data_IF_278988920890
#
_entry.id   IF_278988920890
#
_cell.length_a   1.000
_cell.length_b   1.000
_cell.length_c   1.000
_cell.angle_alpha   90.00
_cell.angle_beta   90.00
_cell.angle_gamma   90.00
#
_symmetry.space_group_name_H-M   'P 1'
#
loop_
_entity.id
_entity.type
_entity.pdbx_description
1 polymer ?
#
# COMPACT_ATOMS: atom_id res chain seq x y z
N UNK A 1 21.46 -21.53 -28.03
CA UNK A 1 20.99 -22.61 -26.68
C UNK A 1 20.23 -21.90 -25.75
N UNK A 2 18.53 -21.73 -26.43
CA UNK A 2 17.64 -20.82 -25.49
C UNK A 2 17.53 -21.54 -24.49
N UNK A 3 17.52 -20.17 -23.37
CA UNK A 3 16.95 -20.65 -21.70
C UNK A 3 15.54 -20.87 -21.55
N UNK A 4 14.96 -22.20 -20.95
CA UNK A 4 13.31 -22.20 -21.02
C UNK A 4 12.99 -21.29 -20.28
N UNK A 5 11.82 -20.79 -20.57
CA UNK A 5 10.93 -20.11 -20.52
C UNK A 5 10.33 -19.88 -18.71
N UNK A 6 11.11 -19.61 -18.03
CA UNK A 6 10.53 -19.37 -16.44
C UNK A 6 9.24 -19.50 -16.23
N UNK A 7 8.56 -20.66 -15.55
CA UNK A 7 7.43 -21.38 -15.42
C UNK A 7 6.90 -20.54 -13.78
N UNK A 8 6.59 -19.36 -14.17
CA UNK A 8 5.95 -18.79 -12.54
C UNK A 8 5.28 -20.04 -11.78
N UNK A 9 5.25 -21.14 -11.46
CA UNK A 9 4.64 -22.04 -10.56
C UNK A 9 4.19 -20.64 -9.61
N UNK A 10 2.71 -20.99 -9.24
CA UNK A 10 2.08 -20.57 -7.95
C UNK A 10 2.90 -21.34 -6.78
N UNK A 11 4.06 -20.45 -5.69
CA UNK A 11 4.57 -20.71 -5.13
C UNK A 11 3.65 -21.56 -4.06
N UNK A 12 3.10 -23.25 -4.15
CA UNK A 12 2.37 -23.69 -2.79
C UNK A 12 3.40 -23.85 -2.22
N UNK A 13 3.70 -23.41 -1.00
CA UNK A 13 3.99 -23.24 0.28
C UNK A 13 3.36 -22.35 0.88
N UNK A 14 2.50 -22.98 1.77
CA UNK A 14 2.15 -22.61 3.42
C UNK A 14 1.70 -21.09 3.78
N UNK A 15 1.94 -19.78 2.57
CA UNK A 15 1.49 -19.40 2.95
C UNK A 15 -0.34 -18.90 2.41
N UNK A 16 -0.98 -18.38 3.22
CA UNK A 16 -2.21 -18.24 2.75
C UNK A 16 -2.31 -17.12 1.65
N UNK A 17 -3.05 -17.67 0.92
CA UNK A 17 -3.11 -16.64 -0.27
C UNK A 17 -4.24 -15.59 0.78
N UNK A 18 -3.22 -14.56 0.97
CA UNK A 18 -4.00 -12.92 1.32
C UNK A 18 -4.45 -12.19 0.26
N UNK A 19 -5.70 -11.63 0.42
CA UNK A 19 -6.39 -10.74 -0.65
C UNK A 19 -5.78 -9.70 0.45
N UNK A 20 -5.72 -8.42 -0.91
CA UNK A 20 -5.71 -7.20 0.41
C UNK A 20 -7.30 -6.54 -0.38
N UNK A 21 -8.08 -5.73 0.50
CA UNK A 21 -9.30 -5.42 0.09
C UNK A 21 -8.97 -3.88 0.39
N UNK A 22 -8.85 -3.28 -0.53
CA UNK A 22 -8.53 -1.31 -0.69
C UNK A 22 -9.29 -0.61 -1.20
N UNK A 23 -9.97 0.67 0.11
CA UNK A 23 -10.44 1.52 -0.87
C UNK A 23 -9.26 2.76 -0.46
N UNK A 24 -9.54 3.70 -1.37
CA UNK A 24 -9.05 5.24 -1.09
C UNK A 24 -9.54 6.33 -1.32
N UNK A 25 -8.99 7.17 -0.91
CA UNK A 25 -9.50 8.75 -1.02
C UNK A 25 -8.28 9.90 -0.81
N UNK A 26 -9.30 10.84 -0.44
CA UNK A 26 -7.87 12.01 -0.45
C UNK A 26 -8.74 12.88 0.57
N UNK A 27 -7.65 13.85 1.87
CA UNK A 27 -8.42 14.90 2.35
C UNK A 27 -7.47 16.10 2.13
N UNK A 28 -7.75 17.12 2.05
CA UNK A 28 -7.34 18.37 2.39
C UNK A 28 -6.25 18.96 3.60
N UNK A 29 -5.46 19.60 3.32
CA UNK A 29 -4.49 19.70 4.90
C UNK A 29 -5.72 20.00 5.87
N UNK A 30 -5.69 20.99 5.53
CA UNK A 30 -7.07 22.10 6.13
C UNK A 30 -8.13 21.42 6.80
N UNK A 31 -8.25 19.89 6.26
CA UNK A 31 -9.29 18.92 7.16
C UNK A 31 -8.74 17.69 7.54
N UNK A 32 -7.30 18.29 7.99
CA UNK A 32 -6.96 17.04 8.60
C UNK A 32 -7.19 16.55 10.03
N UNK A 33 -7.33 17.65 10.66
CA UNK A 33 -7.51 17.11 12.07
C UNK A 33 -8.89 16.95 12.15
N UNK A 34 -9.85 17.46 11.79
CA UNK A 34 -11.42 17.24 11.92
C UNK A 34 -11.72 15.63 11.21
N UNK A 35 -10.55 14.68 10.28
CA UNK A 35 -10.65 13.49 10.01
C UNK A 35 -10.10 12.70 10.99
N UNK A 36 -8.78 12.98 11.63
CA UNK A 36 -8.07 12.53 12.87
C UNK A 36 -8.92 12.05 14.12
N UNK A 37 -9.90 13.27 14.56
CA UNK A 37 -10.53 13.38 15.50
C UNK A 37 -11.76 12.62 15.04
N UNK A 38 -12.28 11.81 13.83
CA UNK A 38 -13.52 11.58 13.54
C UNK A 38 -13.15 10.04 13.92
N UNK A 39 -11.97 9.59 12.89
CA UNK A 39 -11.10 8.41 13.09
C UNK A 39 -10.83 7.66 14.50
N UNK A 40 -10.29 8.92 15.77
CA UNK A 40 -10.07 8.28 16.87
C UNK A 40 -11.44 7.94 17.43
N UNK A 41 -12.81 8.57 17.17
CA UNK A 41 -13.93 8.37 17.50
C UNK A 41 -14.28 7.10 17.13
N UNK A 42 -14.30 6.68 15.68
CA UNK A 42 -14.87 5.37 14.88
C UNK A 42 -13.54 4.11 15.60
N UNK A 43 -12.43 4.48 15.89
CA UNK A 43 -11.03 3.12 15.98
C UNK A 43 -11.47 3.12 17.85
N UNK A 44 -12.60 3.39 18.63
CA UNK A 44 -12.57 3.07 19.75
C UNK A 44 -11.87 4.27 20.88
N UNK A 45 -11.31 5.09 20.27
CA UNK A 45 -10.43 6.36 20.87
C UNK A 45 -9.62 5.97 20.98
N UNK A 46 -8.49 4.94 20.45
CA UNK A 46 -7.41 5.28 20.42
C UNK A 46 -6.28 5.94 19.64
N UNK A 47 -5.61 6.13 20.41
CA UNK A 47 -4.09 7.54 19.22
C UNK A 47 -4.16 6.15 18.24
N UNK A 48 -3.65 7.27 17.33
CA UNK A 48 -3.03 6.60 15.98
C UNK A 48 -2.14 6.76 16.29
N UNK A 49 -1.31 5.35 15.53
CA UNK A 49 0.40 5.11 15.31
C UNK A 49 0.85 6.12 14.62
N UNK A 50 1.94 6.70 14.44
CA UNK A 50 2.41 7.59 13.51
C UNK A 50 3.30 6.92 13.10
N UNK A 51 3.83 7.18 11.66
CA UNK A 51 5.11 6.65 11.18
C UNK A 51 5.65 7.58 10.14
N UNK A 52 6.84 7.25 10.09
CA UNK A 52 8.06 8.06 8.66
C UNK A 52 8.15 6.78 7.93
N UNK A 53 8.63 6.37 6.67
CA UNK A 53 8.64 5.50 6.03
C UNK A 53 9.04 5.67 4.68
N UNK A 54 10.48 4.77 4.60
CA UNK A 54 11.23 5.36 3.50
C UNK A 54 10.84 4.32 2.36
N UNK A 55 9.84 4.81 1.20
CA UNK A 55 9.09 3.56 0.34
C UNK A 55 10.30 3.50 -1.34
N UNK A 56 11.00 2.06 -2.02
CA UNK A 56 11.09 2.47 -2.98
C UNK A 56 10.30 1.30 -3.86
N UNK A 57 10.04 1.78 -5.05
CA UNK A 57 9.21 0.99 -5.77
C UNK A 57 10.09 0.61 -7.35
N UNK A 58 10.32 -0.70 -7.12
CA UNK A 58 10.92 -1.56 -8.11
C UNK A 58 10.15 -2.81 -9.13
N UNK A 59 11.10 -2.23 -10.70
CA UNK A 59 10.36 -3.05 -11.63
C UNK A 59 10.88 -3.85 -12.00
N UNK A 60 10.72 -5.47 -12.64
CA UNK A 60 10.92 -6.24 -13.03
C UNK A 60 10.25 -6.17 -14.65
N UNK A 61 11.39 -5.65 -15.65
CA UNK A 61 10.20 -5.55 -17.32
C UNK A 61 10.24 -7.13 -17.62
N UNK A 62 9.01 -7.74 -17.77
CA UNK A 62 8.62 -9.08 -18.08
C UNK A 62 9.28 -8.81 -19.93
N UNK A 63 9.28 -9.95 -20.28
CA UNK A 63 9.22 -10.49 -21.68
C UNK A 63 8.21 -10.16 -22.70
N UNK A 64 7.11 -10.31 -22.12
CA UNK A 64 5.86 -10.14 -22.79
C UNK A 64 4.65 -9.53 -21.95
N UNK A 65 4.80 -8.57 -21.40
CA UNK A 65 3.32 -7.72 -20.36
C UNK A 65 4.05 -6.63 -19.40
N UNK A 66 3.24 -6.74 -18.51
CA UNK A 66 2.98 -5.32 -17.58
C UNK A 66 4.15 -5.71 -16.71
N UNK A 67 4.87 -5.02 -16.24
CA UNK A 67 6.10 -4.75 -15.57
C UNK A 67 5.94 -5.49 -13.82
N UNK A 68 6.49 -6.31 -13.32
CA UNK A 68 5.97 -7.04 -12.46
C UNK A 68 6.83 -5.56 -11.33
N UNK A 69 6.14 -5.97 -10.41
CA UNK A 69 6.03 -4.57 -9.51
C UNK A 69 6.30 -4.60 -7.85
N UNK A 70 7.50 -4.78 -7.54
CA UNK A 70 7.80 -5.07 -5.57
C UNK A 70 7.91 -3.79 -5.00
N UNK A 71 7.61 -3.56 -3.97
CA UNK A 71 7.83 -2.55 -3.13
C UNK A 71 8.85 -2.69 -1.95
N UNK A 72 9.66 -2.12 -1.58
CA UNK A 72 10.91 -2.38 -0.25
C UNK A 72 10.61 -0.93 0.36
N UNK A 73 9.95 -1.15 1.80
CA UNK A 73 9.74 -0.47 2.46
C UNK A 73 10.63 -0.44 3.67
N UNK A 74 11.19 0.40 4.43
CA UNK A 74 11.99 0.69 5.79
C UNK A 74 11.05 2.09 6.89
N UNK A 75 10.98 1.87 7.94
CA UNK A 75 10.97 2.75 8.97
C UNK A 75 11.90 3.60 8.80
N UNK A 76 11.89 5.00 8.91
CA UNK A 76 12.64 6.31 9.45
C UNK A 76 12.87 6.33 10.88
N UNK A 77 11.60 6.45 11.49
CA UNK A 77 11.88 6.35 12.78
C UNK A 77 12.21 5.34 13.43
N UNK A 78 12.23 3.87 13.37
CA UNK A 78 12.61 2.90 13.62
C UNK A 78 13.76 2.48 12.54
N UNK A 79 14.85 2.70 12.46
CA UNK A 79 15.85 2.21 11.65
C UNK A 79 16.25 0.87 12.14
N UNK A 80 16.21 0.52 13.05
CA UNK A 80 15.97 -1.04 13.59
C UNK A 80 15.28 -2.21 13.18
N UNK A 81 14.32 -1.75 12.88
CA UNK A 81 13.10 -2.55 12.32
C UNK A 81 13.48 -2.83 10.89
N UNK A 82 13.22 -4.21 10.65
CA UNK A 82 13.45 -5.17 9.35
C UNK A 82 12.82 -3.80 8.29
N UNK A 83 13.50 -4.36 7.37
CA UNK A 83 12.85 -4.24 5.79
C UNK A 83 11.71 -5.16 5.41
N UNK A 84 10.63 -4.24 5.11
CA UNK A 84 9.71 -5.35 4.42
C UNK A 84 9.36 -4.73 2.88
N UNK A 85 9.37 -6.23 2.01
CA UNK A 85 9.23 -6.94 0.84
C UNK A 85 7.44 -6.61 0.22
N UNK A 86 7.10 -6.02 -0.69
CA UNK A 86 6.12 -6.23 -0.84
C UNK A 86 5.90 -6.47 -1.88
N UNK A 87 4.62 -7.46 -2.48
CA UNK A 87 4.00 -8.26 -3.79
C UNK A 87 2.88 -7.62 -3.94
N UNK A 88 2.59 -6.57 -4.47
CA UNK A 88 0.94 -6.33 -4.80
C UNK A 88 0.27 -6.68 -6.72
N UNK A 89 -0.29 -7.84 -6.66
CA UNK A 89 -0.98 -8.68 -7.39
C UNK A 89 -1.56 -7.53 -8.44
N UNK A 90 -2.03 -7.89 -9.88
CA UNK A 90 -3.10 -7.14 -10.61
C UNK A 90 -4.53 -7.57 -9.77
N UNK A 91 -5.09 -6.09 -9.42
CA UNK A 91 -6.38 -6.08 -9.22
C UNK A 91 -7.76 -7.17 -10.13
N UNK A 92 -8.23 -7.59 -9.21
CA UNK A 92 -9.64 -8.99 -9.95
C UNK A 92 -10.18 -7.78 -10.49
N UNK A 93 -10.23 -8.34 -11.93
CA UNK A 93 -11.15 -7.69 -13.01
C UNK A 93 -12.12 -8.50 -13.31
N UNK A 94 -13.37 -7.92 -13.42
CA UNK A 94 -14.88 -9.24 -13.12
C UNK A 94 -15.87 -8.45 -12.55
N UNK A 95 -15.71 -8.04 -11.50
CA UNK A 95 -16.75 -8.07 -10.29
C UNK A 95 -17.03 -6.69 -10.03
N UNK A 96 -18.22 -5.77 -10.61
CA UNK A 96 -18.49 -4.95 -10.31
C UNK A 96 -19.47 -4.33 -9.27
N UNK A 97 -20.06 -5.37 -8.74
CA UNK A 97 -20.49 -5.15 -7.13
C UNK A 97 -19.90 -5.08 -6.30
N UNK A 98 -18.77 -5.82 -6.06
CA UNK A 98 -17.72 -5.35 -5.26
C UNK A 98 -17.38 -3.66 -5.31
N UNK A 99 -17.35 -3.60 -4.11
CA UNK A 99 -17.10 -1.91 -3.45
C UNK A 99 -15.71 -1.69 -3.22
N UNK A 100 -14.78 -2.75 -3.01
CA UNK A 100 -13.25 -2.79 -2.64
C UNK A 100 -12.61 -2.98 -3.63
N UNK A 101 -11.42 -2.52 -4.33
CA UNK A 101 -10.14 -2.99 -5.27
C UNK A 101 -10.10 -4.76 -4.14
N UNK A 102 -9.83 -5.97 -5.28
CA UNK A 102 -9.46 -6.73 -4.69
C UNK A 102 -8.12 -7.25 -5.00
N UNK A 103 -6.79 -7.45 -4.74
CA UNK A 103 -5.56 -8.19 -5.32
C UNK A 103 -4.80 -9.07 -4.38
N UNK A 104 -3.84 -10.11 -4.65
CA UNK A 104 -3.30 -10.64 -4.08
C UNK A 104 -2.43 -9.88 -3.31
N UNK A 105 -2.27 -10.15 -1.73
CA UNK A 105 -0.61 -9.27 -1.53
C UNK A 105 -0.11 -10.06 -0.62
N UNK A 106 1.51 -10.38 -0.79
CA UNK A 106 2.48 -10.31 -0.02
C UNK A 106 3.17 -9.74 0.78
N UNK A 107 3.46 -9.50 1.97
CA UNK A 107 4.18 -9.07 2.92
C UNK A 107 5.04 -9.44 3.64
N UNK A 108 6.30 -9.44 3.71
CA UNK A 108 7.25 -10.46 4.30
C UNK A 108 8.46 -9.40 4.85
N UNK A 109 8.87 -9.83 6.00
CA UNK A 109 10.13 -8.92 6.65
C UNK A 109 11.16 -9.27 6.16
N UNK A 110 12.17 -8.48 5.66
CA UNK A 110 13.74 -8.86 5.20
C UNK A 110 14.94 -8.05 5.74
N UNK A 111 15.60 -8.78 5.55
CA UNK A 111 16.97 -7.84 5.82
C UNK A 111 17.22 -6.63 5.53
N UNK A 112 18.22 -5.88 5.63
CA UNK A 112 18.85 -4.67 5.63
C UNK A 112 19.59 -4.29 4.05
N UNK A 113 19.94 -5.85 3.54
CA UNK A 113 20.69 -5.77 2.20
C UNK A 113 19.88 -5.88 1.01
N UNK A 114 17.61 -5.93 1.37
CA UNK A 114 17.11 -6.29 0.14
C UNK A 114 17.54 -5.33 -1.13
N UNK A 115 17.21 -3.76 -0.93
CA UNK A 115 17.58 -3.23 -2.05
C UNK A 115 18.76 -3.56 -2.76
N UNK A 116 19.90 -3.82 -2.32
CA UNK A 116 21.04 -5.00 -2.60
C UNK A 116 20.46 -6.34 -3.77
N UNK A 117 20.18 -7.14 -2.67
CA UNK A 117 19.49 -8.44 -3.30
C UNK A 117 18.54 -7.79 -4.38
N UNK A 118 17.61 -6.96 -4.49
CA UNK A 118 16.95 -6.85 -5.51
C UNK A 118 17.56 -6.16 -6.71
N UNK A 119 18.41 -5.20 -6.67
CA UNK A 119 19.35 -5.07 -7.92
C UNK A 119 20.11 -5.83 -8.78
N UNK A 120 20.40 -6.93 -7.56
CA UNK A 120 21.17 -8.66 -8.29
C UNK A 120 20.55 -9.30 -9.09
N UNK A 121 18.92 -9.53 -8.36
CA UNK A 121 18.26 -10.09 -9.40
C UNK A 121 17.90 -9.49 -10.79
N UNK A 122 17.98 -8.09 -10.52
CA UNK A 122 17.82 -7.65 -11.93
C UNK A 122 16.98 -7.12 -11.83
N UNK A 123 15.96 -6.37 -10.60
CA UNK A 123 14.96 -5.13 -10.80
C UNK A 123 16.10 -4.05 -10.88
N UNK A 124 15.08 -3.37 -11.57
CA UNK A 124 15.50 -1.72 -11.68
C UNK A 124 14.27 -0.93 -10.63
N UNK A 125 15.03 -0.12 -9.55
CA UNK A 125 14.05 0.88 -9.10
C UNK A 125 13.66 1.78 -9.67
N UNK A 126 12.41 2.46 -9.88
CA UNK A 126 11.60 3.05 -10.44
C UNK A 126 11.78 4.71 -10.26
N UNK A 127 11.03 4.53 -9.07
CA UNK A 127 10.71 5.63 -8.02
C UNK A 127 11.25 5.56 -6.51
N UNK A 128 11.17 6.29 -5.31
CA UNK A 128 11.07 6.18 -4.18
C UNK A 128 10.80 7.53 -3.56
N UNK A 129 9.90 7.65 -2.39
CA UNK A 129 9.12 8.75 -2.08
C UNK A 129 9.34 8.33 -0.52
N UNK A 130 9.48 9.44 0.63
CA UNK A 130 9.12 8.97 2.01
C UNK A 130 7.27 9.27 2.18
N UNK A 131 6.87 8.35 3.02
CA UNK A 131 5.70 8.30 3.31
C UNK A 131 5.33 8.61 4.88
N UNK A 132 4.50 9.64 5.04
CA UNK A 132 4.42 9.81 6.99
C UNK A 132 3.18 10.22 7.38
N UNK A 133 2.77 9.69 8.91
CA UNK A 133 1.28 10.59 8.82
C UNK A 133 0.85 9.68 10.15
N UNK A 134 -0.63 9.02 9.86
CA UNK A 134 -1.14 8.40 11.51
C UNK A 134 -1.86 6.92 10.63
N UNK A 135 -1.68 6.04 11.35
CA UNK A 135 -2.50 4.90 11.11
C UNK A 135 -3.16 4.71 12.47
N UNK A 136 -4.41 3.99 12.33
CA UNK A 136 -5.47 3.74 13.29
C UNK A 136 -5.92 1.88 12.45
N UNK A 137 -6.33 1.68 13.35
CA UNK A 137 -6.98 0.26 13.50
C UNK A 137 -8.07 -0.28 14.07
N UNK A 138 -9.32 -0.68 13.29
CA UNK A 138 -10.47 -1.31 13.67
C UNK A 138 -10.75 -2.75 13.52
N UNK A 139 -10.61 -3.65 14.33
CA UNK A 139 -10.25 -4.93 14.29
C UNK A 139 -9.45 -5.52 13.13
N UNK A 140 -9.77 -6.17 11.96
CA UNK A 140 -9.13 -6.59 10.74
C UNK A 140 -8.93 -5.29 9.85
N UNK A 141 -9.83 -3.75 10.11
CA UNK A 141 -9.33 -2.98 8.98
C UNK A 141 -8.33 -1.63 9.78
N UNK A 142 -7.10 -1.49 8.76
CA UNK A 142 -6.19 -0.60 8.93
C UNK A 142 -6.48 0.68 7.95
N UNK A 143 -6.46 1.49 9.00
CA UNK A 143 -6.56 2.94 8.13
C UNK A 143 -5.52 3.77 8.09
N UNK A 144 -4.80 4.11 6.65
CA UNK A 144 -3.63 5.09 6.79
C UNK A 144 -3.60 6.56 6.38
N UNK A 145 -3.55 7.16 6.98
CA UNK A 145 -3.28 9.12 6.40
C UNK A 145 -2.32 9.35 6.22
N UNK A 146 -1.59 9.66 5.24
CA UNK A 146 -0.55 9.79 4.99
C UNK A 146 -0.09 11.60 4.03
N UNK A 147 1.11 11.48 4.03
CA UNK A 147 1.49 12.80 3.52
C UNK A 147 2.70 11.95 2.63
N UNK A 148 2.42 12.25 1.22
CA UNK A 148 3.38 11.20 0.19
C UNK A 148 4.55 12.58 -0.13
N UNK A 149 5.91 12.75 -0.01
CA UNK A 149 6.67 13.82 -0.69
C UNK A 149 7.87 12.70 -1.75
N UNK A 150 8.31 13.35 -2.89
CA UNK A 150 8.98 12.68 -3.57
C UNK A 150 10.35 13.16 -3.38
N UNK A 151 11.33 12.07 -3.30
CA UNK A 151 12.93 12.11 -2.96
C UNK A 151 13.64 12.99 -4.13
N UNK A 152 14.12 14.58 -3.69
CA UNK A 152 14.68 14.65 -5.20
C UNK A 152 16.53 14.52 -5.52
N UNK A 153 16.74 14.08 -4.49
CA UNK A 153 18.06 13.31 -4.60
C UNK A 153 18.20 11.71 -4.18
N UNK A 154 18.66 11.11 -4.96
CA UNK A 154 18.36 9.50 -4.86
C UNK A 154 19.07 9.31 -3.24
N UNK A 155 18.43 8.38 -2.28
CA UNK A 155 18.62 7.70 -1.28
C UNK A 155 18.19 9.34 0.17
N UNK A 156 18.22 10.11 -0.43
CA UNK A 156 18.84 11.67 0.54
C UNK A 156 17.20 11.92 0.81
N UNK A 157 16.66 11.07 2.12
CA UNK A 157 15.25 11.18 2.76
C UNK A 157 14.74 12.39 3.54
N UNK A 158 15.87 13.38 3.71
CA UNK A 158 15.67 15.01 4.22
C UNK A 158 15.51 15.80 2.77
N UNK A 159 15.72 15.46 1.53
CA UNK A 159 15.72 16.71 0.74
C UNK A 159 14.36 16.09 0.08
N UNK A 160 13.16 16.43 0.71
CA UNK A 160 12.03 15.98 -0.10
C UNK A 160 10.64 17.38 -0.64
N UNK A 161 10.08 16.60 -1.36
CA UNK A 161 9.06 17.75 -1.74
C UNK A 161 7.63 16.99 -1.43
N UNK A 162 6.92 17.79 -0.70
CA UNK A 162 5.21 17.65 -0.70
C UNK A 162 4.81 17.44 -2.69
N UNK A 163 3.99 16.21 -2.51
CA UNK A 163 3.67 15.68 -3.74
C UNK A 163 1.73 16.13 -4.07
N UNK A 164 1.47 16.82 -3.20
CA UNK A 164 -0.03 17.55 -3.11
C UNK A 164 -0.38 18.37 -1.86
N UNK A 165 -1.30 19.11 -1.77
CA UNK A 165 -2.05 19.86 -0.66
C UNK A 165 -3.03 18.85 0.01
N UNK A 166 -2.98 17.47 -0.22
CA UNK A 166 -4.17 16.83 0.61
C UNK A 166 -2.82 15.43 0.85
N UNK A 167 -3.61 14.91 2.08
CA UNK A 167 -3.29 13.37 2.64
C UNK A 167 -4.02 12.98 2.01
N UNK A 168 -3.48 11.56 1.61
CA UNK A 168 -3.72 10.25 0.93
C UNK A 168 -4.37 9.37 2.28
N UNK A 169 -5.86 8.62 1.91
CA UNK A 169 -6.39 8.19 3.06
C UNK A 169 -7.03 7.08 2.14
N UNK A 170 -6.57 5.48 2.59
CA UNK A 170 -6.53 4.24 2.50
C UNK A 170 -7.01 3.49 3.56
N UNK A 171 -8.08 3.08 3.46
CA UNK A 171 -8.80 1.83 4.33
C UNK A 171 -8.73 0.74 3.73
N UNK A 172 -7.61 -0.35 4.16
CA UNK A 172 -6.89 -1.74 3.94
C UNK A 172 -7.64 -2.93 4.98
N UNK A 173 -7.76 -4.12 3.95
CA UNK A 173 -8.09 -5.65 5.08
C UNK A 173 -7.36 -6.51 4.42
N UNK A 174 -6.67 -7.19 4.86
CA UNK A 174 -5.69 -8.15 4.85
C UNK A 174 -6.88 -9.52 5.07
N UNK A 175 -7.24 -10.59 4.22
CA UNK A 175 -7.87 -11.80 4.62
C UNK A 175 -7.81 -12.90 3.57
N UNK A 176 -8.08 -14.05 3.39
CA UNK A 176 -8.11 -15.11 3.02
C UNK A 176 -8.77 -14.27 1.95
N UNK A 177 -8.59 -15.27 0.32
CA UNK A 177 -9.71 -15.25 -0.44
C UNK A 177 -11.24 -15.98 -0.36
N UNK A 178 -11.93 -14.97 -0.98
CA UNK A 178 -13.32 -15.65 -0.97
C UNK A 178 -14.36 -15.29 0.43
N UNK A 179 -13.64 -13.59 0.86
CA UNK A 179 -14.16 -12.90 2.17
C UNK A 179 -15.27 -11.58 1.69
N UNK A 180 -16.57 -12.18 0.67
CA UNK A 180 -17.19 -11.34 0.09
C UNK A 180 -17.81 -9.93 1.38
N UNK A 181 -18.03 -10.73 2.18
CA UNK A 181 -18.57 -9.58 3.54
C UNK A 181 -17.38 -8.50 3.63
N UNK A 182 -16.25 -8.85 3.55
CA UNK A 182 -15.18 -7.42 4.39
C UNK A 182 -15.54 -6.37 3.09
N UNK A 183 -16.07 -6.89 1.69
CA UNK A 183 -16.17 -5.41 1.21
C UNK A 183 -17.72 -4.19 1.48
N UNK A 184 -18.39 -4.93 2.13
CA UNK A 184 -19.70 -4.28 2.59
C UNK A 184 -19.22 -3.70 4.00
N UNK A 185 -18.79 -4.02 4.54
CA UNK A 185 -18.18 -3.94 5.88
C UNK A 185 -16.79 -2.55 6.13
N UNK A 186 -16.37 -2.72 4.78
CA UNK A 186 -15.64 -1.85 4.77
C UNK A 186 -16.33 -0.47 3.98
N UNK A 187 -17.51 -0.86 3.11
CA UNK A 187 -18.13 0.52 2.61
C UNK A 187 -18.80 1.04 3.61
N UNK A 188 -19.64 0.58 4.40
CA UNK A 188 -20.14 0.94 5.87
C UNK A 188 -19.13 1.86 6.44
N UNK A 189 -18.19 1.59 6.99
CA UNK A 189 -16.97 2.65 7.64
C UNK A 189 -16.76 3.66 6.94
N UNK A 190 -16.59 3.32 5.85
CA UNK A 190 -16.15 4.24 4.85
C UNK A 190 -17.24 5.38 4.35
N UNK A 191 -19.01 5.28 4.76
CA UNK A 191 -19.88 6.18 4.74
C UNK A 191 -19.65 6.76 5.55
N UNK A 192 -19.09 6.57 6.66
CA UNK A 192 -18.94 7.03 8.25
C UNK A 192 -18.15 7.94 8.39
N UNK A 193 -16.87 8.05 7.46
CA UNK A 193 -16.23 9.09 7.38
C UNK A 193 -17.03 10.51 6.16
N UNK A 194 -17.59 10.36 5.53
CA UNK A 194 -18.56 11.53 4.99
C UNK A 194 -19.01 12.49 5.59
N UNK A 195 -19.00 13.88 5.38
CA UNK A 195 -18.31 14.42 4.19
C UNK A 195 -17.01 14.63 4.24
N UNK A 196 -16.20 14.30 5.27
CA UNK A 196 -14.24 14.75 5.07
C UNK A 196 -13.63 13.97 4.11
N UNK A 197 -14.21 12.46 3.81
CA UNK A 197 -13.41 11.99 2.87
C UNK A 197 -14.39 11.05 1.92
N UNK A 198 -13.95 10.97 1.21
CA UNK A 198 -14.91 9.91 0.36
C UNK A 198 -14.07 8.76 -0.33
N UNK A 199 -13.87 7.57 0.55
CA UNK A 199 -13.42 6.71 -0.14
C UNK A 199 -14.31 5.74 -1.14
N UNK A 200 -13.36 5.17 -1.87
CA UNK A 200 -14.08 4.68 -3.58
C UNK A 200 -12.87 3.22 -3.88
N UNK A 201 -13.61 2.29 -3.97
CA UNK A 201 -12.49 1.76 -5.41
C UNK A 201 -11.96 2.57 -6.54
N UNK A 202 -10.70 2.39 -6.12
CA UNK A 202 -9.72 3.25 -7.50
C UNK A 202 -9.61 2.09 -8.94
N UNK A 203 -9.75 3.00 -9.77
CA UNK A 203 -9.62 2.43 -11.03
C UNK A 203 -8.01 1.60 -11.46
N UNK A 204 -7.57 0.67 -11.66
CA UNK A 204 -6.87 0.22 -11.69
C UNK A 204 -5.51 0.64 -12.87
N UNK A 205 -6.83 1.37 -14.08
CA UNK A 205 -6.16 2.38 -14.90
C UNK A 205 -5.17 3.66 -14.47
N UNK A 206 -5.64 4.41 -13.18
CA UNK A 206 -5.42 5.34 -12.86
C UNK A 206 -4.39 5.54 -11.75
N UNK A 207 -3.83 4.16 -11.46
CA UNK A 207 -2.62 3.90 -10.81
C UNK A 207 -1.09 3.78 -11.43
N UNK A 208 -1.39 4.58 -12.82
CA UNK A 208 0.07 3.92 -13.55
C UNK A 208 0.32 5.19 -13.71
N UNK A 209 0.47 6.50 -13.32
CA UNK A 209 1.17 7.79 -13.50
C UNK A 209 1.72 7.92 -11.77
#
# INVERSE_FOLDING_TARGET
MEAPPVSVMPVTGGAVNMMEYLLQGSVYDQALESLLHRLRGLCDNMEPETFIDHELVYLLKGQQGNPFILRARRSLSHPTSPWHLRYLGQPEVGDKSRHALVRNCVDVAASHSLPEFLNEMGFRMDHEFVSNGHMFRKGAMKIVVSKLSRILVPGNTDNTERLSLSYLVELSVLAPAGQDNMSEDMRSFAEQLKPLVHLEKIDPSKQRH
#
